data_IF_634253781574
#
_entry.id   IF_634253781574
#
_cell.length_a   1.000
_cell.length_b   1.000
_cell.length_c   1.000
_cell.angle_alpha   90.00
_cell.angle_beta   90.00
_cell.angle_gamma   90.00
#
_symmetry.space_group_name_H-M   'P 1'
#
loop_
_entity.id
_entity.type
_entity.pdbx_description
1 polymer ?
#
# COMPACT_ATOMS: atom_id res chain seq x y z
N UNK A 1 -6.51 -24.40 12.84
CA UNK A 1 -6.61 -22.93 12.37
C UNK A 1 -7.85 -22.98 11.65
N UNK A 2 -8.66 -21.73 12.45
CA UNK A 2 -9.53 -21.10 11.30
C UNK A 2 -9.52 -20.02 10.47
N UNK A 3 -10.10 -20.80 9.09
CA UNK A 3 -9.98 -19.91 8.17
C UNK A 3 -9.47 -18.20 8.62
N UNK A 4 -8.19 -17.57 7.71
CA UNK A 4 -8.05 -16.28 8.01
C UNK A 4 -9.05 -15.14 8.23
N UNK A 5 -9.86 -15.63 7.17
CA UNK A 5 -11.29 -15.25 7.34
C UNK A 5 -12.21 -15.28 8.83
N UNK A 6 -12.47 -16.49 9.14
CA UNK A 6 -13.60 -16.68 10.38
C UNK A 6 -12.50 -15.89 11.08
N UNK A 7 -11.08 -15.79 11.00
CA UNK A 7 -9.94 -15.42 12.17
C UNK A 7 -10.86 -13.71 12.67
N UNK A 8 -10.65 -12.96 11.74
CA UNK A 8 -10.84 -12.23 11.33
C UNK A 8 -12.11 -11.46 11.99
N UNK A 9 -13.50 -12.10 11.04
CA UNK A 9 -14.56 -11.39 10.71
C UNK A 9 -15.73 -12.13 12.12
N UNK A 10 -15.19 -13.47 12.43
CA UNK A 10 -15.83 -14.11 13.47
C UNK A 10 -15.69 -14.37 15.15
N UNK A 11 -14.41 -12.91 15.52
CA UNK A 11 -14.24 -12.72 16.45
C UNK A 11 -13.24 -14.11 16.93
N UNK A 12 -12.26 -14.82 15.84
CA UNK A 12 -11.58 -16.00 16.12
C UNK A 12 -10.71 -15.15 17.51
N UNK A 13 -9.72 -14.26 18.14
CA UNK A 13 -9.27 -13.87 18.80
C UNK A 13 -10.06 -13.65 20.41
N UNK A 14 -10.18 -14.29 20.90
CA UNK A 14 -11.22 -14.37 21.82
C UNK A 14 -10.10 -13.94 23.29
N UNK A 15 -8.97 -13.89 23.22
CA UNK A 15 -8.20 -13.93 24.22
C UNK A 15 -6.78 -12.52 24.16
N UNK A 16 -7.22 -11.65 23.28
CA UNK A 16 -5.75 -10.73 23.27
C UNK A 16 -6.58 -9.45 22.00
N UNK A 17 -6.05 -8.65 21.83
CA UNK A 17 -6.24 -7.32 20.95
C UNK A 17 -7.01 -7.35 19.65
N UNK A 18 -8.06 -7.16 19.46
CA UNK A 18 -9.04 -7.66 18.51
C UNK A 18 -8.95 -7.03 17.25
N UNK A 19 -9.06 -8.46 16.14
CA UNK A 19 -9.04 -7.61 14.87
C UNK A 19 -9.76 -8.05 13.94
N UNK A 20 -10.24 -6.92 13.37
CA UNK A 20 -11.48 -7.42 12.06
C UNK A 20 -11.35 -7.53 10.14
N UNK A 21 -10.18 -7.41 10.17
CA UNK A 21 -9.90 -7.75 8.53
C UNK A 21 -8.55 -8.33 8.64
N UNK A 22 -8.45 -9.35 7.24
CA UNK A 22 -7.09 -9.51 6.55
C UNK A 22 -6.73 -8.29 5.68
N UNK A 23 -5.25 -8.12 5.55
CA UNK A 23 -4.31 -8.99 6.60
C UNK A 23 -4.28 -9.00 7.68
N UNK A 24 -3.78 -10.00 8.12
CA UNK A 24 -3.73 -9.88 9.87
C UNK A 24 -2.53 -10.90 10.23
N UNK A 25 -1.50 -10.66 11.12
CA UNK A 25 -0.53 -11.18 11.64
C UNK A 25 -0.67 -11.84 13.06
N UNK A 26 -0.44 -13.23 12.73
CA UNK A 26 -0.38 -13.74 14.50
C UNK A 26 1.41 -14.29 15.46
N UNK A 27 1.69 -14.18 16.61
CA UNK A 27 2.56 -14.76 16.89
C UNK A 27 1.84 -15.01 18.26
N UNK A 28 2.10 -16.57 18.58
CA UNK A 28 1.08 -16.90 19.81
C UNK A 28 -0.16 -16.09 20.18
N UNK A 29 0.06 -15.33 21.55
CA UNK A 29 -1.21 -14.55 21.62
C UNK A 29 -1.21 -12.76 20.98
N UNK A 30 -0.19 -12.51 20.25
CA UNK A 30 -0.23 -11.25 19.98
C UNK A 30 -0.35 -11.15 18.55
N UNK A 31 -1.58 -10.62 18.35
CA UNK A 31 -1.86 -10.41 16.82
C UNK A 31 -2.28 -8.98 16.33
N UNK A 32 -2.16 -8.56 15.55
CA UNK A 32 -1.86 -6.97 14.64
C UNK A 32 -3.14 -7.88 12.96
N UNK A 33 -3.24 -6.57 12.70
CA UNK A 33 -4.05 -6.13 11.75
C UNK A 33 -3.98 -5.21 10.67
N UNK A 34 -4.49 -4.66 9.88
CA UNK A 34 -4.13 -3.71 9.21
C UNK A 34 -2.74 -3.29 8.22
N UNK A 35 -2.82 -3.36 7.02
CA UNK A 35 -1.37 -3.37 6.44
C UNK A 35 0.03 -2.20 6.55
N UNK A 36 -0.79 -1.17 6.58
CA UNK A 36 0.52 0.09 7.38
C UNK A 36 0.92 -0.50 8.55
N UNK A 37 -0.14 -0.98 9.71
CA UNK A 37 0.66 -1.14 10.44
C UNK A 37 1.04 -2.59 11.27
N UNK A 38 0.77 -3.13 10.06
CA UNK A 38 2.00 -4.83 10.37
C UNK A 38 3.39 -4.35 9.73
N UNK A 39 3.29 -3.48 8.37
CA UNK A 39 4.77 -3.49 7.78
C UNK A 39 5.29 -2.07 8.86
N UNK A 40 4.42 -0.99 9.69
CA UNK A 40 5.57 -1.19 10.50
C UNK A 40 6.35 -1.24 12.08
N UNK A 41 5.08 -2.54 12.11
CA UNK A 41 5.74 -3.08 12.94
C UNK A 41 6.71 -4.54 12.34
N UNK A 42 6.52 -5.05 11.47
CA UNK A 42 7.50 -5.85 10.65
C UNK A 42 8.72 -4.91 10.65
N UNK A 43 8.58 -3.57 10.00
CA UNK A 43 9.43 -2.94 9.90
C UNK A 43 10.87 -2.43 11.09
N UNK A 44 9.68 -2.13 12.44
CA UNK A 44 10.73 -2.11 12.98
C UNK A 44 11.68 -3.16 13.81
N UNK A 45 10.43 -4.25 13.78
CA UNK A 45 11.53 -5.49 14.00
C UNK A 45 12.83 -6.20 13.36
N UNK A 46 12.83 -5.70 12.02
CA UNK A 46 13.79 -6.10 11.26
C UNK A 46 14.69 -5.03 10.52
N UNK A 47 14.49 -3.76 11.18
CA UNK A 47 15.86 -3.02 10.96
C UNK A 47 15.22 -1.68 9.85
N UNK A 48 13.73 -2.18 9.34
CA UNK A 48 13.56 -1.57 7.94
C UNK A 48 12.58 -0.04 8.17
N UNK A 49 12.94 -0.10 9.50
CA UNK A 49 12.13 1.45 10.03
C UNK A 49 13.70 2.39 10.76
N UNK A 50 13.08 3.68 10.69
CA UNK A 50 14.31 4.43 11.45
C UNK A 50 13.72 4.32 13.19
N UNK A 51 15.22 4.69 13.89
CA UNK A 51 15.03 4.74 15.48
C UNK A 51 14.36 5.93 16.00
N UNK A 52 14.73 6.98 14.91
CA UNK A 52 14.52 8.31 15.50
C UNK A 52 12.88 8.73 15.15
N UNK A 53 12.23 8.72 16.24
CA UNK A 53 10.42 9.04 16.16
C UNK A 53 9.97 9.69 15.07
N UNK A 54 10.64 11.01 14.55
CA UNK A 54 10.17 11.58 13.47
C UNK A 54 10.19 11.35 12.04
N UNK A 55 11.20 11.04 12.22
CA UNK A 55 11.67 9.87 10.47
C UNK A 55 10.99 8.41 10.98
N UNK A 56 10.24 7.95 12.00
CA UNK A 56 9.47 6.51 11.90
C UNK A 56 7.94 6.64 11.66
N UNK A 57 7.73 8.69 11.45
CA UNK A 57 6.22 8.81 11.62
C UNK A 57 6.82 9.45 9.97
N UNK A 58 7.44 10.00 9.63
CA UNK A 58 7.24 10.06 7.98
C UNK A 58 7.32 8.85 7.14
N UNK A 59 8.01 7.79 7.60
CA UNK A 59 7.47 6.61 6.99
C UNK A 59 6.33 6.09 6.98
N UNK A 60 5.66 6.41 8.34
CA UNK A 60 4.16 5.53 8.72
C UNK A 60 3.06 6.66 7.75
N UNK A 61 3.46 8.02 7.35
CA UNK A 61 2.95 8.76 6.91
C UNK A 61 3.21 8.34 5.07
N UNK A 62 4.03 8.07 5.07
CA UNK A 62 4.24 7.43 3.34
C UNK A 62 3.08 6.32 2.83
N UNK A 63 3.04 5.36 4.31
CA UNK A 63 2.61 3.90 3.93
C UNK A 63 0.93 4.39 4.04
N UNK A 64 0.40 5.00 5.21
CA UNK A 64 -0.82 5.99 5.05
C UNK A 64 -1.31 6.57 3.18
N UNK A 65 -0.06 7.10 2.80
CA UNK A 65 -0.38 7.85 1.43
C UNK A 65 -0.36 6.68 0.67
N UNK A 66 0.19 5.80 0.80
CA UNK A 66 -0.10 4.15 -0.24
C UNK A 66 -1.25 3.20 0.01
N UNK A 67 -1.77 3.61 0.83
CA UNK A 67 -3.01 2.90 1.71
C UNK A 67 -3.75 3.61 1.04
N UNK A 68 -4.13 4.91 0.80
CA UNK A 68 -5.13 6.15 0.35
C UNK A 68 -4.79 5.56 -1.16
N UNK A 69 -3.88 5.33 -1.82
CA UNK A 69 -3.83 5.38 -3.51
C UNK A 69 -4.17 3.83 -3.52
N UNK A 70 -3.95 2.89 -3.23
CA UNK A 70 -4.87 1.88 -3.11
C UNK A 70 -6.11 1.84 -2.60
N UNK A 71 -6.79 2.22 -1.62
CA UNK A 71 -8.10 2.39 -1.29
C UNK A 71 -9.24 2.88 -2.73
N UNK A 72 -8.48 4.17 -3.08
CA UNK A 72 -9.03 4.92 -4.18
C UNK A 72 -8.88 4.31 -5.78
N UNK A 73 -8.04 3.61 -5.79
CA UNK A 73 -7.56 2.57 -6.88
C UNK A 73 -8.57 1.10 -7.61
N UNK A 74 -8.68 1.09 -5.52
CA UNK A 74 -9.61 -0.55 -5.92
C UNK A 74 -11.42 0.34 -5.77
N UNK A 75 -11.70 1.42 -5.37
CA UNK A 75 -13.12 2.44 -5.75
C UNK A 75 -12.88 2.23 -7.17
N UNK A 76 -12.21 2.43 -7.53
CA UNK A 76 -12.32 2.57 -9.30
C UNK A 76 -12.21 1.36 -9.79
N UNK A 77 -12.06 0.39 -9.25
CA UNK A 77 -12.01 -1.01 -10.23
C UNK A 77 -13.74 -1.36 -9.70
N UNK A 78 -13.89 -1.10 -8.40
CA UNK A 78 -15.07 -1.65 -7.69
C UNK A 78 -16.52 -0.42 -8.16
N UNK A 79 -16.30 -0.20 -8.96
CA UNK A 79 -17.72 1.21 -8.86
C UNK A 79 -18.98 0.71 -8.50
N UNK A 80 -19.31 -0.84 -8.76
CA UNK A 80 -20.90 -1.08 -8.91
C UNK A 80 -20.98 -1.68 -7.72
N UNK A 81 -20.08 -2.78 -7.18
CA UNK A 81 -20.18 -3.30 -6.11
C UNK A 81 -18.61 -3.99 -5.46
N UNK A 82 -18.76 -3.30 -4.42
CA UNK A 82 -17.62 -3.23 -3.71
C UNK A 82 -16.82 -4.95 -3.21
N UNK A 83 -18.15 -5.56 -3.31
CA UNK A 83 -18.09 -7.05 -2.81
C UNK A 83 -17.83 -7.86 -4.23
N UNK A 84 -18.47 -7.47 -5.24
CA UNK A 84 -18.11 -8.74 -6.51
C UNK A 84 -16.99 -8.47 -7.17
N UNK A 85 -16.73 -9.66 -7.98
CA UNK A 85 -15.81 -9.88 -8.62
C UNK A 85 -15.85 -8.64 -9.66
N UNK A 86 -14.53 -8.34 -10.31
CA UNK A 86 -14.49 -7.16 -11.07
C UNK A 86 -15.03 -7.16 -12.58
N UNK A 87 -14.82 -9.09 -12.53
CA UNK A 87 -14.90 -9.53 -14.05
C UNK A 87 -16.38 -9.56 -14.34
N UNK A 88 -17.31 -8.85 -13.13
CA UNK A 88 -19.13 -8.98 -13.57
C UNK A 88 -19.37 -7.04 -13.58
N UNK A 89 -18.27 -6.49 -13.62
CA UNK A 89 -18.55 -5.04 -13.88
C UNK A 89 -17.02 -4.44 -14.73
N UNK A 90 -16.77 -5.00 -15.84
CA UNK A 90 -15.59 -4.57 -16.07
C UNK A 90 -15.62 -3.09 -17.65
N UNK A 91 -17.03 -3.19 -17.70
CA UNK A 91 -17.29 -2.06 -18.89
C UNK A 91 -17.92 -0.86 -17.84
N UNK A 92 -18.07 -0.82 -16.57
CA UNK A 92 -18.77 -0.10 -15.54
C UNK A 92 -17.36 0.45 -15.28
N UNK A 93 -16.04 -0.32 -14.92
CA UNK A 93 -15.66 0.38 -14.22
C UNK A 93 -14.03 1.11 -14.98
N UNK A 94 -14.02 1.09 -16.50
CA UNK A 94 -13.46 1.83 -17.33
C UNK A 94 -13.45 2.87 -17.19
N UNK A 95 -14.62 4.15 -17.21
CA UNK A 95 -14.24 5.46 -17.12
C UNK A 95 -14.25 5.91 -15.57
N UNK A 96 -14.21 5.13 -14.76
CA UNK A 96 -13.18 5.26 -13.49
C UNK A 96 -12.00 5.09 -13.28
N UNK A 97 -11.39 3.81 -13.68
CA UNK A 97 -9.77 3.56 -14.10
C UNK A 97 -9.28 4.50 -14.71
N UNK A 98 -10.30 5.15 -15.56
CA UNK A 98 -9.34 6.01 -16.91
C UNK A 98 -9.27 7.80 -15.60
N UNK A 99 -10.06 8.17 -14.96
CA UNK A 99 -10.61 8.90 -14.10
C UNK A 99 -9.50 8.80 -13.13
N UNK A 100 -9.18 7.63 -12.72
CA UNK A 100 -8.18 7.66 -11.39
C UNK A 100 -6.98 8.21 -11.83
N UNK A 101 -6.55 7.06 -12.99
CA UNK A 101 -5.26 7.19 -13.61
C UNK A 101 -4.62 8.43 -14.15
N UNK A 102 -5.83 9.04 -14.71
CA UNK A 102 -5.58 10.77 -15.70
C UNK A 102 -5.67 11.58 -14.20
N UNK A 103 -6.16 11.86 -12.87
CA UNK A 103 -6.49 12.96 -11.83
C UNK A 103 -5.84 12.63 -10.90
N UNK A 104 -5.84 11.43 -10.09
CA UNK A 104 -5.14 11.06 -8.65
C UNK A 104 -3.79 10.42 -8.84
N UNK A 105 -3.49 9.62 -9.60
CA UNK A 105 -2.62 8.37 -9.57
C UNK A 105 -1.54 9.50 -9.98
N UNK A 106 -1.32 10.88 -11.00
CA UNK A 106 -0.07 11.75 -10.94
C UNK A 106 0.06 12.12 -10.23
N UNK A 107 -1.02 12.68 -8.77
CA UNK A 107 -0.97 13.61 -7.28
C UNK A 107 -0.05 12.69 -6.86
N UNK A 108 -0.33 11.20 -6.65
CA UNK A 108 0.19 10.34 -5.27
C UNK A 108 1.98 10.56 -6.29
N UNK A 109 2.28 9.85 -7.22
CA UNK A 109 3.33 10.53 -8.05
C UNK A 109 4.43 11.38 -7.81
N UNK A 110 3.85 12.61 -7.90
CA UNK A 110 4.21 13.66 -7.70
C UNK A 110 4.40 14.16 -6.50
N UNK A 111 3.57 13.40 -5.64
CA UNK A 111 4.25 13.65 -4.13
C UNK A 111 4.99 12.92 -3.81
N UNK A 112 5.35 11.44 -4.49
CA UNK A 112 6.45 10.81 -3.79
C UNK A 112 7.92 11.29 -4.51
N UNK A 113 7.53 12.57 -5.70
CA UNK A 113 8.42 12.23 -6.32
C UNK A 113 9.62 13.99 -5.27
N UNK A 114 8.20 14.29 -5.02
CA UNK A 114 8.70 15.69 -3.80
C UNK A 114 9.14 14.84 -2.66
N UNK A 115 8.86 13.95 -2.09
CA UNK A 115 9.15 13.27 -1.01
C UNK A 115 10.74 13.11 -1.22
N UNK A 116 10.93 12.37 -2.37
CA UNK A 116 12.34 11.95 -2.80
C UNK A 116 13.28 12.96 -3.21
N UNK A 117 12.80 14.57 -3.73
CA UNK A 117 13.38 15.64 -3.83
C UNK A 117 13.91 16.26 -2.64
N UNK A 118 13.26 16.37 -1.48
CA UNK A 118 13.02 16.96 -0.71
C UNK A 118 13.76 16.36 0.40
N UNK A 119 14.03 14.82 0.21
CA UNK A 119 14.82 14.32 1.64
C UNK A 119 16.12 14.74 1.69
N UNK A 120 16.30 15.10 3.21
CA UNK A 120 17.50 15.75 3.78
C UNK A 120 19.22 14.84 3.34
N UNK A 121 18.50 13.46 3.56
CA UNK A 121 19.71 12.24 3.20
C UNK A 121 20.04 12.03 1.51
N UNK A 122 18.95 12.67 0.67
CA UNK A 122 19.47 12.29 -0.57
C UNK A 122 17.89 11.48 -1.24
N UNK A 123 18.19 11.55 -2.47
CA UNK A 123 17.34 11.42 -3.09
C UNK A 123 17.09 9.76 -3.42
N UNK A 124 17.65 9.02 -2.65
CA UNK A 124 17.80 7.22 -2.74
C UNK A 124 16.70 6.45 -2.13
N UNK A 125 16.14 7.05 -1.59
CA UNK A 125 14.91 5.99 -0.17
C UNK A 125 14.13 7.37 0.31
N UNK A 126 12.87 6.68 0.19
CA UNK A 126 11.50 7.71 0.32
C UNK A 126 11.58 8.40 1.58
N UNK A 127 12.17 8.01 2.93
CA UNK A 127 13.04 8.42 4.15
C UNK A 127 14.13 7.91 4.47
N UNK A 128 14.91 9.12 4.98
CA UNK A 128 16.35 8.95 5.73
C UNK A 128 17.32 8.17 4.20
N UNK A 129 18.65 7.67 4.52
CA UNK A 129 19.28 7.06 4.28
C UNK A 129 19.35 5.95 3.44
N UNK A 130 18.32 5.04 3.96
CA UNK A 130 18.56 3.86 3.47
C UNK A 130 17.14 3.06 3.32
N UNK A 131 16.94 1.75 3.35
CA UNK A 131 15.28 1.42 2.63
C UNK A 131 15.08 1.34 4.01
N UNK A 132 13.96 1.68 3.66
CA UNK A 132 12.56 1.37 4.48
C UNK A 132 11.38 0.64 4.86
N UNK A 133 10.22 0.07 5.14
CA UNK A 133 9.00 -0.16 4.86
C UNK A 133 7.95 0.89 4.08
N UNK A 134 8.37 1.87 3.74
CA UNK A 134 8.42 3.19 2.75
C UNK A 134 8.48 2.64 1.44
N UNK A 135 9.78 2.29 0.71
CA UNK A 135 10.15 2.52 -0.53
C UNK A 135 9.72 0.93 -1.05
N UNK A 136 9.63 0.00 0.28
CA UNK A 136 8.55 -1.26 -0.33
C UNK A 136 7.67 -1.23 -0.74
N UNK A 137 6.88 -0.32 0.32
CA UNK A 137 5.36 0.10 0.01
C UNK A 137 5.21 0.69 -1.51
N UNK A 138 5.79 1.44 -1.57
CA UNK A 138 5.63 2.56 -2.87
C UNK A 138 6.00 1.80 -4.21
N UNK A 139 7.12 0.84 -3.95
CA UNK A 139 7.88 -0.30 -5.20
C UNK A 139 6.87 -1.06 -5.40
N UNK A 140 5.97 -1.88 -4.83
CA UNK A 140 5.15 -2.52 -4.98
C UNK A 140 3.84 -2.30 -5.71
N UNK A 141 3.78 -0.71 -5.48
CA UNK A 141 2.27 -0.11 -6.65
C UNK A 141 1.92 -0.40 -7.44
N UNK A 142 2.74 -0.73 -8.43
CA UNK A 142 2.70 -0.92 -9.97
C UNK A 142 2.04 -2.15 -10.41
N UNK A 143 2.88 -3.60 -9.32
CA UNK A 143 2.28 -4.70 -9.59
C UNK A 143 0.79 -4.66 -9.10
N UNK A 144 0.43 -4.26 -7.91
CA UNK A 144 -0.99 -4.08 -7.48
C UNK A 144 -2.05 -3.52 -8.52
N UNK A 145 -1.26 -2.48 -8.92
CA UNK A 145 -2.05 -1.84 -10.37
C UNK A 145 -2.24 -2.40 -11.69
N UNK A 146 -1.17 -3.29 -11.86
CA UNK A 146 -1.53 -4.31 -13.34
C UNK A 146 -2.77 -4.71 -14.05
N UNK A 147 -3.50 -5.36 -12.90
CA UNK A 147 -4.74 -5.90 -13.05
C UNK A 147 -5.55 -4.58 -13.25
N UNK A 148 -5.18 -3.43 -12.66
CA UNK A 148 -6.21 -2.17 -12.39
C UNK A 148 -5.83 -1.46 -14.53
N UNK A 149 -4.60 -1.57 -14.66
CA UNK A 149 -4.36 -0.93 -15.86
C UNK A 149 -4.42 -1.59 -16.87
N UNK A 150 -4.09 -3.21 -17.12
CA UNK A 150 -3.94 -3.98 -18.24
C UNK A 150 -5.23 -3.85 -19.07
N UNK A 151 -6.45 -3.47 -17.92
CA UNK A 151 -7.83 -2.97 -18.49
C UNK A 151 -8.36 -2.06 -19.42
N UNK A 152 -7.40 -0.58 -19.71
CA UNK A 152 -7.49 0.54 -20.10
C UNK A 152 -6.32 0.50 -20.64
N UNK A 153 -5.63 -0.12 -21.69
CA UNK A 153 -4.70 0.13 -22.95
C UNK A 153 -3.49 1.02 -22.23
N UNK A 154 -2.42 0.35 -22.78
CA UNK A 154 -0.76 0.88 -22.25
C UNK A 154 -1.12 2.14 -22.03
N UNK A 155 -1.26 2.57 -20.71
CA UNK A 155 -0.26 3.65 -20.06
C UNK A 155 0.83 2.76 -20.17
N UNK A 156 1.69 3.82 -20.53
CA UNK A 156 3.23 3.46 -20.64
C UNK A 156 3.60 3.97 -19.08
N UNK A 157 3.58 3.03 -18.43
CA UNK A 157 4.42 2.92 -16.70
C UNK A 157 6.00 3.07 -16.87
N UNK A 158 6.28 3.67 -17.61
CA UNK A 158 7.81 4.24 -17.31
C UNK A 158 8.20 4.23 -16.09
N UNK A 159 7.96 3.44 -15.39
CA UNK A 159 8.82 3.78 -14.13
C UNK A 159 9.84 3.37 -14.47
N UNK A 160 10.82 4.39 -14.44
CA UNK A 160 12.13 4.68 -14.60
C UNK A 160 12.20 4.77 -13.31
N UNK A 161 12.12 3.51 -12.27
CA UNK A 161 12.12 3.98 -10.56
C UNK A 161 13.41 2.91 -10.90
N UNK A 162 14.99 3.73 -11.22
CA UNK A 162 16.62 3.14 -10.68
C UNK A 162 16.42 2.95 -9.15
N UNK A 163 15.65 2.10 -8.43
CA UNK A 163 15.67 2.09 -6.82
C UNK A 163 16.98 0.75 -6.53
N UNK A 164 17.40 0.27 -8.07
CA UNK A 164 18.51 -0.45 -7.46
C UNK A 164 19.99 0.16 -8.54
N UNK A 165 20.60 1.21 -8.09
CA UNK A 165 22.28 1.34 -8.77
C UNK A 165 22.95 0.82 -7.93
N UNK A 166 23.20 -0.29 -8.21
CA UNK A 166 24.91 -0.83 -7.52
C UNK A 166 25.85 0.14 -7.29
#
# INVERSE_FOLDING_TARGET
MPAIVDFCWKGGNKGGFPVRAPPAIRKGGFVLCYTPVIMAYLGRRFGLMPSDPEAAAHVEQVLGVVTDAVAEGRLAFHPKDFFASHKTQVDESVPYIKQYGEQRLPKYLAHWEDILKHNPEGQGFMVGGSVTVADLAVYQLPELWSECVATVQPIKFCFKFCFIRH
#
